data_IF_186426243452
#
_entry.id   IF_186426243452
#
_cell.length_a   1.000
_cell.length_b   1.000
_cell.length_c   1.000
_cell.angle_alpha   90.00
_cell.angle_beta   90.00
_cell.angle_gamma   90.00
#
_symmetry.space_group_name_H-M   'P 1'
#
loop_
_entity.id
_entity.type
_entity.pdbx_description
1 polymer ?
#
# COMPACT_ATOMS: atom_id res chain seq x y z
N UNK A 1 -7.10 22.50 13.99
CA UNK A 1 -7.25 21.43 14.72
C UNK A 1 -6.19 20.02 14.44
N UNK A 2 -5.24 19.65 15.14
CA UNK A 2 -4.26 18.77 14.84
C UNK A 2 -4.61 17.56 15.25
N UNK A 3 -5.36 16.77 14.01
CA UNK A 3 -5.92 15.35 14.40
C UNK A 3 -4.41 14.77 14.86
N UNK A 4 -4.76 13.58 15.91
CA UNK A 4 -4.20 12.54 16.47
C UNK A 4 -3.63 11.71 14.99
N UNK A 5 -1.89 11.37 15.36
CA UNK A 5 -1.66 11.09 14.32
C UNK A 5 -2.21 9.33 14.01
N UNK A 6 -2.24 8.52 14.98
CA UNK A 6 -2.93 7.72 15.02
C UNK A 6 -4.18 7.67 13.62
N UNK A 7 -5.12 8.66 14.01
CA UNK A 7 -6.73 8.74 13.36
C UNK A 7 -5.96 9.59 11.96
N UNK A 8 -4.84 10.28 11.77
CA UNK A 8 -4.56 10.15 10.15
C UNK A 8 -3.80 9.18 9.78
N UNK A 9 -3.39 8.24 10.16
CA UNK A 9 -3.10 6.51 9.57
C UNK A 9 -4.08 5.47 9.39
N UNK A 10 -5.31 5.78 10.30
CA UNK A 10 -6.15 5.08 10.00
C UNK A 10 -7.09 5.80 8.79
N UNK A 11 -7.48 7.07 8.75
CA UNK A 11 -7.90 7.62 7.62
C UNK A 11 -6.68 7.64 6.11
N UNK A 12 -6.06 7.60 6.55
CA UNK A 12 -4.80 6.96 5.40
C UNK A 12 -4.95 5.43 4.12
N UNK A 13 -5.49 4.62 5.70
CA UNK A 13 -6.28 3.10 5.34
C UNK A 13 -7.15 2.96 5.06
N UNK A 14 -7.83 4.23 4.96
CA UNK A 14 -9.57 4.35 4.46
C UNK A 14 -9.55 4.46 2.64
N UNK A 15 -8.77 5.73 2.79
CA UNK A 15 -8.56 6.15 1.63
C UNK A 15 -7.39 5.13 0.41
N UNK A 16 -6.71 4.38 1.23
CA UNK A 16 -6.17 3.36 0.31
C UNK A 16 -6.92 2.48 -0.20
N UNK A 17 -7.95 1.85 0.94
CA UNK A 17 -9.08 0.93 0.69
C UNK A 17 -9.72 1.06 -0.74
N UNK A 18 -9.85 2.54 -1.48
CA UNK A 18 -10.84 2.72 -2.33
C UNK A 18 -9.78 2.30 -3.90
N UNK A 19 -8.54 1.93 -3.54
CA UNK A 19 -7.52 1.97 -4.73
C UNK A 19 -7.87 0.66 -5.25
N UNK A 20 -8.18 -0.30 -5.08
CA UNK A 20 -8.39 -1.90 -5.42
C UNK A 20 -9.69 -1.71 -6.26
N UNK A 21 -10.95 -1.19 -6.19
CA UNK A 21 -11.90 -1.02 -6.53
C UNK A 21 -11.88 -0.26 -7.99
N UNK A 22 -11.40 1.09 -7.36
CA UNK A 22 -10.93 1.87 -8.75
C UNK A 22 -9.60 1.55 -9.84
N UNK A 23 -8.84 0.81 -9.22
CA UNK A 23 -7.39 0.10 -10.45
C UNK A 23 -7.90 -0.89 -11.15
N UNK A 24 -9.39 -1.38 -10.75
CA UNK A 24 -10.07 -2.53 -11.96
C UNK A 24 -11.09 -2.05 -12.69
N UNK A 25 -11.79 -0.30 -11.90
CA UNK A 25 -12.74 -0.25 -12.73
C UNK A 25 -11.43 1.16 -14.18
N UNK A 26 -10.60 0.81 -14.38
CA UNK A 26 -9.43 1.61 -15.12
C UNK A 26 -9.23 0.38 -16.44
N UNK A 27 -10.01 1.05 -17.62
CA UNK A 27 -9.12 0.01 -18.69
C UNK A 27 -8.11 -0.46 -19.05
N UNK A 28 -7.38 0.59 -18.80
CA UNK A 28 -5.40 0.82 -18.94
C UNK A 28 -4.79 -0.70 -18.83
N UNK A 29 -3.85 -0.74 -19.22
CA UNK A 29 -2.95 -1.58 -18.56
C UNK A 29 -2.37 -1.03 -17.39
N UNK A 30 -2.09 -2.20 -16.49
CA UNK A 30 -1.32 -2.32 -15.11
C UNK A 30 -0.41 -0.91 -14.89
N UNK A 31 1.19 -1.33 -15.43
CA UNK A 31 1.77 -0.44 -16.03
C UNK A 31 1.52 1.33 -16.43
N UNK A 32 0.61 0.97 -17.11
CA UNK A 32 0.10 2.06 -17.81
C UNK A 32 -0.82 3.31 -16.51
N UNK A 33 -1.54 2.59 -16.00
CA UNK A 33 -2.44 2.97 -14.73
C UNK A 33 -1.11 3.66 -13.75
N UNK A 34 -0.37 2.86 -13.12
CA UNK A 34 0.88 2.71 -11.94
C UNK A 34 1.71 4.34 -12.77
N UNK A 35 1.89 4.19 -13.40
CA UNK A 35 2.92 5.54 -14.34
C UNK A 35 2.24 6.97 -14.37
N UNK A 36 1.03 6.71 -15.29
CA UNK A 36 0.02 8.21 -15.20
C UNK A 36 -0.34 8.44 -13.92
N UNK A 37 -0.87 7.56 -12.86
CA UNK A 37 -1.39 8.13 -11.23
C UNK A 37 -0.27 9.10 -10.38
N UNK A 38 0.86 8.19 -10.79
CA UNK A 38 2.15 8.33 -9.96
C UNK A 38 2.50 10.15 -10.57
N UNK A 39 2.14 10.40 -11.92
CA UNK A 39 2.56 12.07 -12.11
C UNK A 39 1.51 12.91 -11.55
N UNK A 40 -0.02 12.58 -11.48
CA UNK A 40 -1.22 12.90 -10.76
C UNK A 40 -0.49 13.31 -9.40
N UNK A 41 -0.56 11.93 -8.52
CA UNK A 41 0.17 12.17 -7.50
C UNK A 41 1.29 13.04 -6.65
N UNK A 42 2.63 12.68 -7.74
CA UNK A 42 3.76 13.64 -7.77
C UNK A 42 3.15 15.22 -7.82
N UNK A 43 2.25 15.76 -8.27
CA UNK A 43 1.64 16.99 -8.58
C UNK A 43 1.02 17.45 -7.56
N UNK A 44 0.39 16.31 -7.05
CA UNK A 44 -0.68 16.64 -5.71
C UNK A 44 0.50 16.95 -4.59
N UNK A 45 1.53 15.63 -4.42
CA UNK A 45 2.14 15.99 -3.17
C UNK A 45 2.79 17.36 -3.29
N UNK A 46 3.75 17.63 -4.00
CA UNK A 46 4.59 18.93 -4.28
C UNK A 46 3.48 20.16 -4.09
N UNK A 47 2.33 19.81 -4.09
CA UNK A 47 1.22 21.43 -3.69
C UNK A 47 1.08 21.05 -1.88
N UNK A 48 0.85 19.57 -1.59
CA UNK A 48 0.51 19.41 -0.28
C UNK A 48 1.49 19.64 0.47
N UNK A 49 2.83 19.53 0.53
CA UNK A 49 3.70 19.11 0.87
C UNK A 49 5.05 20.07 0.60
N UNK A 50 5.21 21.54 0.91
CA UNK A 50 5.92 22.12 0.18
C UNK A 50 7.63 21.59 0.60
N UNK A 51 7.63 21.05 1.73
CA UNK A 51 9.07 20.46 1.87
C UNK A 51 9.38 19.68 1.05
N UNK A 52 8.78 18.94 -0.04
CA UNK A 52 9.13 18.05 -0.59
C UNK A 52 9.70 18.57 -1.46
N UNK A 53 9.76 19.96 -2.12
CA UNK A 53 9.82 20.25 -3.15
C UNK A 53 11.78 20.66 -3.10
N UNK A 54 12.49 20.45 -1.84
CA UNK A 54 14.16 20.36 -2.77
C UNK A 54 14.71 18.97 -2.66
N UNK A 55 14.87 18.88 -3.79
CA UNK A 55 15.83 18.17 -4.12
C UNK A 55 15.90 16.72 -3.40
N UNK A 56 15.95 15.50 -3.66
CA UNK A 56 15.93 14.20 -2.63
C UNK A 56 17.29 13.98 -2.30
N UNK A 57 17.84 13.75 -1.08
CA UNK A 57 18.76 13.61 -0.37
C UNK A 57 19.06 11.71 -0.91
N UNK A 58 20.62 11.49 -0.49
CA UNK A 58 21.01 10.12 -0.82
C UNK A 58 20.16 9.11 0.22
N UNK A 59 19.62 9.89 1.28
CA UNK A 59 19.53 8.61 1.84
C UNK A 59 17.80 9.01 1.49
N UNK A 60 16.83 9.35 0.85
CA UNK A 60 16.05 9.26 -0.17
C UNK A 60 15.53 8.98 -0.71
N UNK A 61 17.08 8.76 -1.97
CA UNK A 61 17.05 7.65 -2.99
C UNK A 61 17.14 5.94 -2.90
N UNK A 62 17.60 6.00 -1.38
CA UNK A 62 17.96 4.55 -1.17
C UNK A 62 16.20 4.07 -0.83
N UNK A 63 15.47 4.80 -0.39
CA UNK A 63 14.45 4.50 -0.15
C UNK A 63 13.03 4.44 -1.55
N UNK A 64 13.47 5.07 -2.27
CA UNK A 64 12.75 5.11 -3.83
C UNK A 64 12.41 4.05 -4.09
N UNK A 65 13.22 3.05 -4.19
CA UNK A 65 12.65 1.80 -4.97
C UNK A 65 11.60 0.82 -3.83
N UNK A 66 12.02 0.83 -2.66
CA UNK A 66 10.68 0.42 -1.65
C UNK A 66 9.59 1.18 -2.05
N UNK A 67 9.06 2.37 -2.06
CA UNK A 67 8.45 3.22 -2.79
C UNK A 67 7.99 2.74 -4.04
N UNK A 68 8.74 2.50 -5.18
CA UNK A 68 8.11 1.60 -6.27
C UNK A 68 7.79 0.84 -6.28
N UNK A 69 8.76 -0.53 -5.73
CA UNK A 69 7.82 -1.93 -5.26
C UNK A 69 6.60 -2.13 -4.81
N UNK A 70 6.28 -0.82 -3.67
CA UNK A 70 5.10 -1.05 -2.91
C UNK A 70 4.01 -0.65 -3.91
N UNK A 71 4.03 0.37 -4.53
CA UNK A 71 2.72 1.65 -5.42
C UNK A 71 2.69 0.63 -6.63
N UNK A 72 3.76 0.20 -7.74
CA UNK A 72 4.20 -0.19 -8.99
C UNK A 72 3.33 -2.00 -8.71
N UNK A 73 4.34 -2.32 -8.12
CA UNK A 73 3.56 -3.51 -7.88
C UNK A 73 2.29 -3.97 -7.76
N UNK A 74 1.93 -2.93 -6.59
CA UNK A 74 0.26 -3.57 -6.72
C UNK A 74 -0.63 -3.17 -7.00
N UNK A 75 -0.31 -2.43 -7.93
CA UNK A 75 -0.96 -1.90 -8.95
C UNK A 75 -1.63 -3.25 -10.12
N UNK A 76 0.00 -3.73 -10.14
CA UNK A 76 0.06 -4.93 -11.48
C UNK A 76 -0.22 -5.92 -10.78
N UNK A 77 0.12 -6.50 -9.61
CA UNK A 77 -1.06 -7.71 -8.97
C UNK A 77 -2.34 -7.54 -9.24
N UNK A 78 -3.06 -6.12 -8.72
CA UNK A 78 -4.91 -5.92 -8.46
C UNK A 78 -4.90 -6.30 -10.45
N UNK A 79 -4.29 -6.07 -11.20
CA UNK A 79 -4.48 -6.13 -12.64
C UNK A 79 -4.77 -7.87 -12.80
N UNK A 80 -3.64 -9.18 -11.85
CA UNK A 80 -3.09 -10.10 -12.61
C UNK A 80 -4.35 -11.03 -11.56
N UNK A 81 -4.87 -10.62 -10.20
CA UNK A 81 -5.59 -11.58 -9.34
C UNK A 81 -6.51 -10.27 -8.65
N UNK A 82 -7.47 -11.25 -8.07
CA UNK A 82 -8.61 -10.34 -6.98
C UNK A 82 -7.89 -9.06 -6.75
N UNK A 83 -8.86 -8.27 -6.65
CA UNK A 83 -8.72 -6.68 -5.47
C UNK A 83 -8.57 -7.82 -4.20
N UNK A 84 -9.00 -8.63 -3.71
CA UNK A 84 -8.93 -8.98 -2.29
C UNK A 84 -7.38 -9.94 -2.02
N UNK A 85 -7.37 -10.28 -3.03
CA UNK A 85 -5.78 -11.08 -2.69
C UNK A 85 -4.61 -10.40 -2.87
N UNK A 86 -4.86 -9.34 -3.85
CA UNK A 86 -3.77 -8.18 -4.24
C UNK A 86 -3.51 -7.38 -2.53
N UNK A 87 -4.80 -6.80 -2.40
CA UNK A 87 -4.45 -6.05 -0.67
C UNK A 87 -4.25 -7.11 0.55
N UNK A 88 -4.85 -7.92 0.51
CA UNK A 88 -4.48 -9.16 1.61
C UNK A 88 -2.92 -9.31 1.46
N UNK A 89 -2.63 -9.47 0.28
CA UNK A 89 -1.20 -10.40 0.41
C UNK A 89 -0.17 -8.71 0.34
N UNK A 90 -0.58 -7.72 -0.09
CA UNK A 90 0.59 -6.51 0.40
C UNK A 90 0.51 -6.24 2.00
N UNK A 91 -0.78 -6.69 2.76
CA UNK A 91 -1.16 -6.28 4.19
C UNK A 91 -0.18 -6.83 4.86
N UNK A 92 0.42 -8.15 4.31
CA UNK A 92 2.04 -8.60 4.78
C UNK A 92 2.52 -7.91 5.62
N UNK A 93 2.48 -6.45 5.31
CA UNK A 93 3.99 -5.85 5.55
C UNK A 93 4.19 -5.42 7.07
N UNK A 94 3.16 -5.80 8.06
CA UNK A 94 3.46 -5.73 8.96
C UNK A 94 4.73 -7.30 9.96
N UNK A 95 4.48 -7.89 9.07
CA UNK A 95 5.13 -9.36 9.28
C UNK A 95 6.87 -8.68 8.55
N UNK A 96 7.17 -7.72 8.00
CA UNK A 96 8.42 -7.17 6.88
C UNK A 96 8.82 -6.34 7.87
N UNK A 97 7.91 -5.37 8.49
CA UNK A 97 7.90 -4.23 9.45
C UNK A 97 8.99 -4.89 10.67
N UNK A 98 8.16 -5.82 11.46
CA UNK A 98 9.03 -6.71 12.30
C UNK A 98 9.74 -7.73 12.41
N UNK A 99 9.84 -8.01 10.92
CA UNK A 99 11.58 -8.99 11.24
C UNK A 99 12.65 -7.57 10.65
N UNK A 100 12.48 -6.31 10.06
CA UNK A 100 13.19 -5.41 9.62
C UNK A 100 13.54 -4.39 10.72
N UNK A 101 12.70 -3.89 11.54
CA UNK A 101 12.53 -3.10 12.41
C UNK A 101 13.69 -3.15 13.10
N UNK A 102 13.95 -4.19 14.13
CA UNK A 102 14.85 -4.32 15.05
C UNK A 102 16.17 -4.54 14.67
N UNK A 103 16.69 -4.48 13.12
CA UNK A 103 17.85 -4.27 12.59
C UNK A 103 18.51 -3.21 12.33
N UNK A 104 17.06 -2.19 11.83
CA UNK A 104 16.97 -0.86 10.97
C UNK A 104 17.13 -0.16 11.96
N UNK A 105 16.08 -0.17 12.64
CA UNK A 105 15.43 0.97 13.34
C UNK A 105 15.38 0.45 15.14
N UNK A 106 16.51 -0.40 15.40
CA UNK A 106 16.00 -1.02 16.86
C UNK A 106 14.74 -1.05 17.67
N UNK A 107 13.72 -0.84 16.68
CA UNK A 107 12.41 -1.14 17.33
C UNK A 107 11.84 -2.72 17.34
N UNK A 108 11.22 -3.40 18.58
CA UNK A 108 11.26 -4.75 18.41
C UNK A 108 9.91 -4.69 18.97
N UNK A 109 9.19 -5.62 18.47
CA UNK A 109 7.74 -5.80 18.33
C UNK A 109 7.48 -6.16 19.66
N UNK A 110 6.27 -5.62 20.09
CA UNK A 110 5.49 -5.73 21.78
C UNK A 110 5.02 -7.47 21.49
N UNK A 111 4.99 -7.68 22.91
CA UNK A 111 4.46 -9.39 22.85
C UNK A 111 2.88 -9.45 22.60
N UNK A 112 1.94 -8.50 22.31
CA UNK A 112 0.14 -7.93 22.07
C UNK A 112 0.89 -8.24 20.09
N UNK A 113 1.60 -7.84 19.44
CA UNK A 113 2.08 -7.36 17.93
C UNK A 113 2.83 -8.98 17.56
N UNK A 114 2.71 -9.94 18.63
CA UNK A 114 3.81 -10.93 18.40
C UNK A 114 2.40 -11.90 17.82
N UNK A 115 1.40 -11.86 18.36
CA UNK A 115 0.35 -12.35 17.99
C UNK A 115 -0.83 -12.13 16.88
N UNK A 116 -0.53 -10.90 17.20
CA UNK A 116 -1.10 -10.27 15.36
C UNK A 116 -0.11 -10.68 13.86
N UNK A 117 1.09 -10.71 14.09
CA UNK A 117 1.69 -11.38 13.36
C UNK A 117 1.52 -12.68 12.83
N UNK A 118 1.31 -13.43 13.92
CA UNK A 118 1.10 -15.01 13.51
C UNK A 118 0.39 -15.07 13.13
N UNK A 119 -1.23 -14.58 13.54
CA UNK A 119 -2.41 -14.60 12.72
C UNK A 119 -2.36 -14.01 11.21
N UNK A 120 -1.70 -13.02 10.96
CA UNK A 120 -1.22 -11.98 9.90
C UNK A 120 -0.87 -13.65 8.98
N UNK A 121 0.35 -14.30 8.76
CA UNK A 121 0.88 -14.84 8.46
C UNK A 121 -0.24 -16.47 8.44
N UNK A 122 -1.10 -16.35 9.10
CA UNK A 122 -1.41 -18.06 8.96
C UNK A 122 -2.84 -17.10 8.50
N UNK A 123 -3.58 -15.94 7.77
CA UNK A 123 -4.33 -15.80 7.21
C UNK A 123 -4.10 -15.55 6.16
N UNK A 124 -2.56 -15.03 5.59
CA UNK A 124 -2.15 -15.29 4.37
C UNK A 124 -1.70 -16.46 3.86
N UNK A 125 -1.67 -17.72 4.38
CA UNK A 125 -1.57 -19.31 3.91
C UNK A 125 -3.06 -19.38 3.17
N UNK A 126 -3.73 -18.73 4.18
CA UNK A 126 -5.11 -19.32 3.40
C UNK A 126 -5.62 -18.77 2.32
N UNK A 127 -4.84 -17.50 1.82
CA UNK A 127 -5.25 -17.56 0.05
C UNK A 127 -4.82 -17.69 -0.69
N UNK A 128 -3.23 -18.22 -0.46
CA UNK A 128 -2.69 -19.52 -1.06
C UNK A 128 -3.06 -20.88 -1.37
N UNK A 129 -4.01 -20.88 -0.40
CA UNK A 129 -4.92 -22.89 -0.58
C UNK A 129 -5.88 -22.49 -0.83
N UNK A 130 -6.93 -21.40 -0.70
CA UNK A 130 -8.00 -21.03 -1.33
C UNK A 130 -7.90 -21.44 -2.81
N UNK A 131 -6.70 -21.75 -3.76
CA UNK A 131 -6.74 -21.81 -4.90
C UNK A 131 -7.96 -21.00 -6.06
N UNK A 132 -7.34 -19.75 -7.13
CA UNK A 132 -8.79 -19.12 -7.33
C UNK A 132 -7.79 -19.17 -9.25
N UNK A 133 -8.81 -20.33 -9.99
CA UNK A 133 -9.24 -20.27 -11.14
C UNK A 133 -8.94 -18.71 -12.05
N UNK A 134 -8.35 -18.95 -13.51
CA UNK A 134 -8.21 -17.58 -14.24
C UNK A 134 -9.34 -16.81 -14.47
N UNK A 135 -9.83 -15.84 -14.28
CA UNK A 135 -10.67 -14.87 -14.45
C UNK A 135 -10.55 -13.72 -15.01
N UNK A 136 -11.72 -12.95 -16.10
CA UNK A 136 -11.87 -12.01 -16.66
C UNK A 136 -11.11 -10.41 -15.58
N UNK A 137 -11.73 -10.84 -14.44
CA UNK A 137 -10.86 -9.81 -13.39
C UNK A 137 -9.44 -10.53 -12.81
N UNK A 138 -8.81 -11.76 -13.04
CA UNK A 138 -7.91 -12.27 -12.69
C UNK A 138 -7.49 -13.13 -13.35
N UNK A 139 -6.77 -12.52 -14.75
CA UNK A 139 -6.23 -13.33 -15.39
C UNK A 139 -4.91 -14.37 -15.22
N UNK A 140 -4.45 -13.95 -14.25
CA UNK A 140 -3.24 -14.75 -13.85
C UNK A 140 -2.79 -14.92 -12.20
N UNK A 141 -3.96 -15.27 -11.12
CA UNK A 141 -3.83 -15.39 -10.04
C UNK A 141 -2.88 -15.31 -9.54
N UNK A 142 -2.00 -16.81 -9.62
CA UNK A 142 -1.06 -17.29 -8.64
C UNK A 142 0.50 -16.00 -9.00
N UNK A 143 0.42 -15.80 -10.55
CA UNK A 143 1.49 -14.76 -10.77
C UNK A 143 1.63 -13.23 -10.01
N UNK A 144 -0.40 -12.91 -10.02
CA UNK A 144 -0.83 -11.79 -9.09
C UNK A 144 -0.11 -11.37 -7.81
N UNK A 145 -0.46 -12.71 -7.07
CA UNK A 145 -0.42 -12.91 -5.58
C UNK A 145 0.68 -13.19 -5.36
N UNK A 146 2.06 -13.71 -6.24
CA UNK A 146 3.25 -13.39 -5.69
C UNK A 146 3.84 -11.99 -5.97
N UNK A 147 3.44 -11.22 -6.86
CA UNK A 147 3.66 -9.65 -7.22
C UNK A 147 2.98 -9.39 -5.86
N UNK A 148 2.11 -9.53 -5.43
CA UNK A 148 1.55 -9.12 -4.33
C UNK A 148 2.23 -8.76 -3.20
N UNK A 149 2.73 -10.07 -2.76
CA UNK A 149 3.36 -10.73 -1.62
C UNK A 149 4.76 -9.43 -1.51
N UNK A 150 5.54 -9.34 -2.88
CA UNK A 150 7.07 -9.01 -3.47
C UNK A 150 6.38 -7.50 -3.31
N UNK A 151 4.97 -6.79 -3.31
CA UNK A 151 4.63 -5.69 -2.94
C UNK A 151 4.55 -4.88 -1.30
N UNK A 152 3.95 -6.30 -0.60
CA UNK A 152 3.97 -6.07 0.94
C UNK A 152 5.65 -5.91 1.53
N UNK A 153 6.33 -7.10 0.89
CA UNK A 153 7.84 -6.49 1.39
C UNK A 153 8.34 -5.35 0.82
N UNK A 154 7.98 -4.99 -0.14
CA UNK A 154 8.47 -3.36 -0.24
C UNK A 154 7.48 -2.45 0.64
N UNK A 155 6.57 -2.35 1.00
CA UNK A 155 5.28 -1.81 1.71
C UNK A 155 6.46 -1.56 3.18
N UNK A 156 6.45 -2.94 3.37
CA UNK A 156 6.93 -3.03 4.78
C UNK A 156 8.61 -2.49 4.73
N UNK A 157 9.43 -2.56 3.57
CA UNK A 157 10.45 -1.81 3.78
C UNK A 157 10.64 -0.22 3.90
N UNK A 158 9.00 0.28 2.61
CA UNK A 158 9.08 1.89 2.66
C UNK A 158 8.14 2.49 4.24
N UNK A 159 7.61 1.94 4.80
CA UNK A 159 7.18 2.02 6.48
C UNK A 159 8.64 2.68 7.09
N UNK A 160 9.00 1.43 7.01
CA UNK A 160 10.58 1.14 8.03
C UNK A 160 11.68 2.43 7.55
N UNK A 161 11.78 2.97 6.12
CA UNK A 161 12.26 4.01 5.50
C UNK A 161 11.70 5.09 5.81
N UNK A 162 10.18 5.48 6.23
CA UNK A 162 9.66 6.45 6.76
C UNK A 162 9.79 6.95 7.81
N UNK A 163 9.90 5.79 8.84
CA UNK A 163 10.20 6.01 10.15
C UNK A 163 11.65 6.37 10.07
N UNK A 164 12.49 5.62 9.60
CA UNK A 164 14.26 5.79 9.55
C UNK A 164 14.08 7.56 9.28
N UNK A 165 14.09 8.18 8.57
CA UNK A 165 14.09 9.24 7.85
C UNK A 165 13.45 10.33 8.74
N UNK A 166 12.04 9.91 9.39
CA UNK A 166 11.52 10.83 10.36
C UNK A 166 12.34 11.24 11.88
N UNK A 167 13.29 10.12 11.93
CA UNK A 167 14.36 10.54 12.90
C UNK A 167 15.37 11.23 12.68
N UNK A 168 15.64 11.11 11.24
CA UNK A 168 16.92 11.88 11.28
C UNK A 168 16.82 13.66 10.37
N UNK A 169 15.78 13.80 10.09
CA UNK A 169 15.09 14.92 9.49
C UNK A 169 13.62 15.26 8.99
N UNK A 170 13.06 16.42 8.86
CA UNK A 170 11.73 17.11 8.95
C UNK A 170 11.98 17.35 7.24
N UNK A 171 11.04 16.99 6.47
CA UNK A 171 10.76 16.51 5.15
C UNK A 171 11.12 15.71 4.36
N UNK A 172 11.98 14.63 4.67
CA UNK A 172 12.58 13.77 4.25
C UNK A 172 11.38 12.72 3.69
N UNK A 173 10.77 12.39 4.29
CA UNK A 173 9.60 11.63 4.23
C UNK A 173 9.03 11.95 3.23
N UNK A 174 8.18 13.31 3.23
CA UNK A 174 7.92 14.06 2.53
C UNK A 174 8.58 14.27 0.41
N UNK A 175 9.81 14.07 1.07
CA UNK A 175 10.38 13.88 -0.24
C UNK A 175 10.72 12.40 -0.90
N UNK A 176 10.49 11.39 -0.41
CA UNK A 176 10.02 9.85 -0.62
C UNK A 176 8.82 10.20 -1.40
N UNK A 177 7.68 10.24 -0.96
CA UNK A 177 6.41 9.87 -1.68
C UNK A 177 6.30 11.06 -3.21
N UNK A 178 6.77 12.31 -2.75
CA UNK A 178 6.63 13.48 -4.01
C UNK A 178 7.56 12.65 -5.36
N UNK A 179 9.15 12.43 -4.94
CA UNK A 179 9.56 11.91 -5.93
C UNK A 179 9.95 10.60 -6.30
N UNK A 180 9.29 10.06 -4.87
CA UNK A 180 8.81 8.36 -5.34
C UNK A 180 7.89 8.10 -6.39
N UNK A 181 6.71 9.04 -6.25
CA UNK A 181 6.03 8.99 -7.31
C UNK A 181 6.48 9.54 -8.84
N UNK A 182 7.33 10.62 -8.76
CA UNK A 182 8.04 10.28 -10.22
C UNK A 182 8.86 9.62 -10.47
N UNK A 183 10.14 8.81 -9.38
CA UNK A 183 10.49 7.75 -10.05
C UNK A 183 9.63 6.80 -10.45
N UNK A 184 8.15 6.34 -10.07
CA UNK A 184 7.18 5.55 -10.42
C UNK A 184 7.15 5.91 -11.89
N UNK A 185 6.69 6.94 -11.73
CA UNK A 185 6.30 7.34 -13.32
C UNK A 185 7.43 6.94 -14.28
N UNK A 186 8.52 7.66 -14.32
CA UNK A 186 10.16 6.80 -15.12
C UNK A 186 9.54 5.72 -15.03
N UNK A 187 9.86 4.72 -13.95
CA UNK A 187 10.21 3.58 -14.36
C UNK A 187 9.39 2.17 -14.94
N UNK A 188 8.35 3.15 -14.46
CA UNK A 188 6.86 2.46 -15.04
C UNK A 188 6.88 2.67 -16.05
N UNK A 189 7.32 3.61 -17.06
CA UNK A 189 7.21 3.85 -18.28
C UNK A 189 8.31 2.68 -19.12
N UNK A 190 9.52 3.33 -18.30
CA UNK A 190 10.52 2.15 -18.72
C UNK A 190 9.89 0.88 -18.72
N UNK A 191 9.20 0.41 -17.42
CA UNK A 191 9.37 -1.12 -17.63
C UNK A 191 7.98 -1.23 -19.24
N UNK A 192 7.05 -0.27 -19.43
CA UNK A 192 6.33 -0.90 -20.85
C UNK A 192 6.91 -0.75 -21.75
N UNK A 193 7.64 0.15 -21.44
CA UNK A 193 9.28 -0.10 -23.14
C UNK A 193 9.47 -1.34 -23.15
N UNK A 194 10.27 -1.71 -22.21
CA UNK A 194 10.72 -2.78 -21.96
C UNK A 194 10.25 -3.97 -22.41
N UNK A 195 8.71 -3.94 -21.93
CA UNK A 195 8.04 -5.50 -22.06
C UNK A 195 6.86 -5.58 -23.24
N UNK A 196 7.36 -4.41 -24.73
CA UNK A 196 6.09 -4.10 -25.37
C UNK A 196 5.20 -4.43 -25.04
N UNK A 197 4.63 -3.98 -23.77
CA UNK A 197 3.05 -3.04 -23.21
C UNK A 197 2.51 -2.10 -24.04
N UNK A 198 1.31 -2.87 -24.43
CA UNK A 198 0.69 -1.57 -25.47
C UNK A 198 0.07 -0.18 -24.70
N UNK A 199 0.53 0.87 -25.21
CA UNK A 199 0.03 1.87 -24.43
C UNK A 199 -1.58 1.44 -24.91
N UNK A 200 -2.29 1.63 -24.28
CA UNK A 200 -3.97 2.04 -24.21
C UNK A 200 -4.25 3.48 -24.06
N UNK A 201 -5.24 3.72 -25.04
CA UNK A 201 -5.90 5.01 -25.27
C UNK A 201 -6.52 5.61 -24.06
N UNK A 202 -6.40 6.23 -23.05
CA UNK A 202 -7.44 6.75 -21.74
C UNK A 202 -8.97 7.20 -22.02
N UNK A 203 -9.98 6.77 -21.62
CA UNK A 203 -11.35 7.25 -21.82
C UNK A 203 -11.48 8.66 -21.05
N UNK A 204 -12.60 8.52 -20.88
CA UNK A 204 -12.64 10.32 -20.16
C UNK A 204 -12.83 9.57 -18.83
N UNK A 205 -13.56 8.20 -18.73
CA UNK A 205 -13.40 7.72 -17.55
C UNK A 205 -12.38 7.27 -16.52
N UNK A 206 -11.76 6.49 -17.37
CA UNK A 206 -10.17 6.74 -17.50
C UNK A 206 -9.53 7.70 -16.33
N UNK A 207 -9.71 8.94 -17.15
CA UNK A 207 -9.05 10.26 -16.47
C UNK A 207 -9.61 10.46 -14.85
N UNK A 208 -11.14 10.18 -15.03
CA UNK A 208 -11.45 10.66 -13.74
C UNK A 208 -11.32 9.43 -12.45
N UNK A 209 -10.85 8.74 -12.94
CA UNK A 209 -10.19 7.48 -11.97
C UNK A 209 -8.78 7.97 -11.75
N UNK A 210 -7.94 8.19 -12.57
CA UNK A 210 -6.85 8.52 -12.35
C UNK A 210 -6.33 9.61 -12.14
N UNK A 211 -7.16 10.64 -12.12
CA UNK A 211 -7.08 12.09 -10.97
C UNK A 211 -7.47 11.86 -9.90
N UNK A 212 -8.61 10.91 -9.70
CA UNK A 212 -9.19 10.78 -8.28
C UNK A 212 -7.57 9.91 -7.30
N UNK A 213 -7.63 8.64 -8.08
CA UNK A 213 -6.48 8.00 -7.32
C UNK A 213 -5.20 8.48 -6.77
N UNK A 214 -4.95 9.09 -8.21
CA UNK A 214 -3.56 10.12 -8.32
C UNK A 214 -3.87 11.14 -7.04
N UNK A 215 -4.91 11.96 -7.10
CA UNK A 215 -4.45 12.73 -5.70
C UNK A 215 -5.06 12.87 -4.81
N UNK A 216 -6.13 12.01 -4.41
CA UNK A 216 -6.96 11.80 -3.23
C UNK A 216 -6.67 10.86 -2.51
N UNK A 217 -6.53 8.79 -3.32
CA UNK A 217 -6.06 7.53 -2.82
C UNK A 217 -4.36 7.60 -2.64
N UNK A 218 -3.94 8.48 -3.23
CA UNK A 218 -2.31 8.51 -3.29
C UNK A 218 -1.78 9.74 -2.61
N UNK A 219 -2.39 10.47 -2.96
CA UNK A 219 -2.09 12.28 -3.00
C UNK A 219 -2.29 12.63 -1.33
N UNK A 220 -3.49 12.71 -1.08
CA UNK A 220 -3.80 13.21 0.30
C UNK A 220 -3.63 12.08 1.05
N UNK A 221 -3.53 10.74 1.10
CA UNK A 221 -3.33 9.81 1.59
C UNK A 221 -1.93 9.56 1.88
N UNK A 222 -0.69 9.72 1.41
CA UNK A 222 0.45 9.48 2.04
C UNK A 222 1.10 10.86 2.51
N UNK A 223 0.34 12.09 2.47
CA UNK A 223 0.86 13.81 2.71
C UNK A 223 0.57 12.94 4.71
N UNK A 224 -0.95 12.38 4.67
CA UNK A 224 -1.32 12.46 6.08
C UNK A 224 -0.54 11.07 6.48
N UNK A 225 0.02 10.11 6.20
CA UNK A 225 1.36 8.99 6.65
C UNK A 225 2.35 9.28 7.04
N UNK A 226 2.88 10.20 6.06
CA UNK A 226 4.02 10.92 6.52
C UNK A 226 4.66 11.69 7.13
N UNK A 227 3.14 12.48 7.46
CA UNK A 227 3.10 13.68 8.65
C UNK A 227 3.16 12.87 10.20
N UNK A 228 2.75 11.46 10.59
CA UNK A 228 2.45 10.89 11.25
C UNK A 228 3.18 9.73 11.51
N UNK A 229 4.34 9.30 10.41
CA UNK A 229 5.10 8.30 10.92
C UNK A 229 6.30 8.30 11.63
N UNK A 230 6.63 9.97 12.16
CA UNK A 230 7.95 10.12 12.94
C UNK A 230 7.33 10.05 14.15
N UNK A 231 6.03 10.06 14.48
CA UNK A 231 5.16 10.10 15.60
C UNK A 231 4.94 8.71 16.62
N UNK A 232 4.64 8.15 15.23
CA UNK A 232 3.77 6.46 15.37
C UNK A 232 5.13 5.55 15.13
N UNK A 233 5.22 4.51 16.12
CA UNK A 233 6.24 3.39 15.80
C UNK A 233 5.62 2.59 14.80
N UNK A 234 6.65 2.27 13.70
CA UNK A 234 6.25 1.41 12.05
C UNK A 234 5.90 0.27 12.38
N UNK A 235 5.47 -0.30 13.54
CA UNK A 235 4.81 -1.76 13.48
C UNK A 235 2.98 -1.37 13.78
N UNK A 236 3.38 -0.48 14.58
CA UNK A 236 1.62 0.18 15.14
C UNK A 236 1.29 0.36 14.13
N UNK A 237 2.07 1.81 13.18
CA UNK A 237 1.31 2.46 11.75
C UNK A 237 1.28 1.04 11.09
N UNK A 238 1.80 0.14 10.84
CA UNK A 238 1.63 -0.79 9.72
C UNK A 238 0.47 -1.67 10.36
N UNK A 239 0.41 -1.77 11.40
CA UNK A 239 -0.93 -2.23 11.98
C UNK A 239 -2.45 -1.30 11.90
N UNK A 240 -2.41 -0.31 12.39
CA UNK A 240 -3.09 0.62 12.40
C UNK A 240 -3.77 0.34 10.66
N UNK A 241 -2.66 0.42 9.77
CA UNK A 241 -3.16 0.96 8.28
C UNK A 241 -4.01 -0.60 7.45
N UNK A 242 -4.39 -1.45 8.48
CA UNK A 242 -4.59 -2.91 8.40
C UNK A 242 -6.24 -2.85 8.06
N UNK A 243 -7.23 -1.21 8.62
CA UNK A 243 -8.45 -0.97 7.59
C UNK A 243 -8.60 -0.78 6.87
N UNK A 244 -7.08 -1.11 5.71
CA UNK A 244 -7.36 -0.55 4.52
C UNK A 244 -7.91 -2.33 3.85
N UNK A 245 -7.04 -3.78 4.19
CA UNK A 245 -7.64 -4.90 3.33
C UNK A 245 -9.02 -5.16 4.25
N UNK A 246 -9.40 -4.78 5.52
CA UNK A 246 -10.77 -4.67 5.82
C UNK A 246 -12.12 -4.01 4.96
N UNK A 247 -11.45 -3.08 4.40
CA UNK A 247 -12.46 -2.06 3.25
C UNK A 247 -12.23 -2.65 1.98
N UNK A 248 -11.20 -3.05 1.58
CA UNK A 248 -11.24 -3.06 0.12
C UNK A 248 -12.12 -4.59 0.06
N UNK A 249 -12.08 -5.89 0.21
CA UNK A 249 -13.07 -6.55 -0.22
C UNK A 249 -14.59 -6.41 -0.37
N UNK A 250 -15.14 -5.49 0.76
CA UNK A 250 -16.10 -4.49 0.64
C UNK A 250 -16.21 -3.68 -0.70
N UNK A 251 -15.41 -3.02 -0.91
CA UNK A 251 -15.50 -1.66 -1.92
C UNK A 251 -15.41 -2.41 -3.83
N UNK A 252 -14.65 -3.78 -3.58
CA UNK A 252 -14.76 -4.66 -4.83
C UNK A 252 -15.99 -4.99 -4.85
N UNK A 253 -16.55 -6.04 -3.96
CA UNK A 253 -17.62 -6.27 -3.57
C UNK A 253 -18.79 -5.32 -4.66
N UNK A 254 -18.69 -3.98 -3.77
CA UNK A 254 -19.84 -2.99 -4.15
C UNK A 254 -19.85 -2.79 -5.42
N UNK A 255 -18.30 -2.30 -5.55
CA UNK A 255 -18.21 -2.19 -7.27
C UNK A 255 -18.00 -2.71 -8.57
N UNK A 256 -17.74 -4.09 -8.06
CA UNK A 256 -17.52 -5.21 -9.62
C UNK A 256 -18.11 -6.22 -9.18
N UNK A 257 -18.69 -6.32 -7.82
CA UNK A 257 -19.75 -8.06 -7.47
C UNK A 257 -18.48 -9.16 -7.44
N UNK A 258 -17.34 -8.41 -7.25
CA UNK A 258 -16.25 -9.21 -6.88
C UNK A 258 -16.48 -10.08 -5.49
N UNK A 259 -16.75 -11.41 -5.89
CA UNK A 259 -17.16 -12.72 -4.29
C UNK A 259 -15.64 -13.30 -4.39
N UNK A 260 -15.08 -12.46 -2.98
CA UNK A 260 -13.57 -13.07 -2.35
C UNK A 260 -14.17 -14.95 -2.12
N UNK A 261 -13.06 -15.52 -2.50
CA UNK A 261 -13.21 -17.23 -2.23
C UNK A 261 -13.61 -17.44 -0.96
N UNK A 262 -14.88 -18.14 0.31
CA UNK A 262 -14.80 -18.45 1.38
C UNK A 262 -13.19 -18.31 2.42
N UNK A 263 -12.12 -18.85 2.13
CA UNK A 263 -10.85 -19.10 2.45
C UNK A 263 -10.13 -17.58 2.50
N UNK A 264 -10.22 -16.79 1.60
CA UNK A 264 -9.84 -15.38 1.40
C UNK A 264 -10.93 -14.59 2.70
N UNK A 265 -12.15 -15.33 2.73
CA UNK A 265 -12.86 -14.05 3.54
C UNK A 265 -12.16 -14.42 5.43
N UNK A 266 -11.78 -15.99 5.57
CA UNK A 266 -11.61 -16.57 6.60
C UNK A 266 -10.55 -15.51 7.26
N UNK A 267 -9.19 -16.06 6.13
CA UNK A 267 -7.92 -15.36 6.07
C UNK A 267 -8.16 -13.62 6.26
N UNK A 268 -9.02 -12.97 5.78
CA UNK A 268 -8.84 -11.47 6.05
C UNK A 268 -9.95 -11.60 7.47
N UNK A 269 -10.63 -11.77 7.88
CA UNK A 269 -11.24 -12.07 9.18
C UNK A 269 -10.66 -12.14 10.15
N UNK A 270 -9.40 -13.12 10.13
CA UNK A 270 -8.31 -13.65 10.94
C UNK A 270 -7.26 -12.40 10.93
N UNK A 271 -7.27 -11.83 9.93
CA UNK A 271 -6.08 -10.34 9.87
C UNK A 271 -6.55 -9.33 10.51
N UNK A 272 -7.88 -8.66 10.38
CA UNK A 272 -8.23 -8.15 10.99
C UNK A 272 -8.89 -7.91 11.94
N UNK A 273 -9.36 -9.17 12.72
CA UNK A 273 -9.27 -9.46 14.28
C UNK A 273 -8.52 -9.29 15.00
N UNK A 274 -7.34 -10.21 14.45
CA UNK A 274 -6.26 -10.31 15.50
C UNK A 274 -5.48 -8.76 15.87
N UNK A 275 -4.94 -7.81 14.38
CA UNK A 275 -5.19 -6.49 14.64
C UNK A 275 -6.14 -5.54 15.75
N UNK A 276 -7.07 -5.62 14.87
CA UNK A 276 -7.80 -5.23 16.15
C UNK A 276 -7.70 -5.47 17.72
N UNK A 277 -7.97 -6.84 18.04
CA UNK A 277 -6.88 -7.11 19.19
C UNK A 277 -6.02 -6.72 19.68
N UNK A 278 -5.17 -6.61 18.63
CA UNK A 278 -3.25 -6.12 19.72
C UNK A 278 -3.85 -4.84 19.77
N UNK A 279 -4.31 -3.56 18.78
CA UNK A 279 -4.38 -2.58 19.51
C UNK A 279 -5.49 -2.57 20.43
N UNK A 280 -6.15 -3.14 20.60
CA UNK A 280 -7.38 -2.70 22.13
C UNK A 280 -6.28 -2.86 23.06
N UNK A 281 -5.67 -3.98 23.07
CA UNK A 281 -4.62 -4.87 24.36
C UNK A 281 -3.76 -3.63 24.76
N UNK A 282 -2.99 -3.14 23.30
CA UNK A 282 -2.18 -2.10 23.66
C UNK A 282 -2.80 -0.68 24.20
N UNK A 283 -3.66 -0.64 23.78
CA UNK A 283 -4.47 0.84 24.90
C UNK A 283 -4.87 0.39 26.35
N UNK A 284 -5.08 -0.24 26.50
CA UNK A 284 -5.31 -0.93 28.19
C UNK A 284 -4.17 -1.26 29.22
N UNK A 285 -2.88 -0.63 28.90
CA UNK A 285 -1.37 -0.95 29.01
C UNK A 285 -0.63 0.95 29.01
N UNK A 286 -1.34 1.65 28.74
CA UNK A 286 -1.22 3.09 28.51
C UNK A 286 -1.98 4.17 29.53
#
# INVERSE_FOLDING_TARGET
>A
MDLDPRLRILLTGALFATGGAAIKACTLPGPQISAMRAVVAALTLFLLLPEARRLPSARVLLVLPAYFGSTFLFVVANKLTTAANAIFLQATAPLWVAMLGPALLGERPRRSEWFALVCIALGMGLFFLAGEDASATAPSPLLGNIIAVVSGVSFGLLLVGFRWLGRRGKGEQSAVVAWGNLFTAACGSLVMLALDVPFGTPTPKDWVILVAIGSVQVGCAYALLVRSMPLVPAVQASLLLMIEPALNPLLAFLVHGERPHPMAVAGGALIVGAVTASTLLARKRT
#
